data_IF_149720422039
#
_entry.id   IF_149720422039
#
_cell.length_a   1.000
_cell.length_b   1.000
_cell.length_c   1.000
_cell.angle_alpha   90.00
_cell.angle_beta   90.00
_cell.angle_gamma   90.00
#
_symmetry.space_group_name_H-M   'P 1'
#
loop_
_entity.id
_entity.type
_entity.pdbx_description
1 polymer ?
#
# COMPACT_ATOMS: atom_id res chain seq x y z
N UNK A 1 7.55 -40.76 19.25
CA UNK A 1 8.12 -38.86 19.10
C UNK A 1 7.22 -38.31 17.96
N UNK A 2 5.98 -37.54 18.25
CA UNK A 2 5.80 -36.59 17.27
C UNK A 2 6.96 -35.52 16.74
N UNK A 3 7.29 -35.38 15.34
CA UNK A 3 8.06 -34.70 15.30
C UNK A 3 6.87 -33.28 14.45
N UNK A 4 7.73 -32.40 15.18
CA UNK A 4 6.99 -30.99 15.15
C UNK A 4 6.18 -30.81 13.54
N UNK A 5 5.17 -30.10 13.34
CA UNK A 5 5.08 -30.41 11.80
C UNK A 5 6.59 -29.20 11.39
N UNK A 6 6.61 -29.28 9.85
CA UNK A 6 7.70 -28.77 8.88
C UNK A 6 7.35 -27.38 8.89
N UNK A 7 8.48 -26.53 9.46
CA UNK A 7 8.27 -24.81 9.12
C UNK A 7 7.24 -24.75 7.43
N UNK A 8 6.43 -23.36 7.27
CA UNK A 8 6.23 -23.40 6.30
C UNK A 8 7.16 -22.96 5.26
N UNK A 9 7.52 -23.09 4.05
CA UNK A 9 8.48 -23.13 3.00
C UNK A 9 8.32 -21.26 2.85
N UNK A 10 9.53 -20.40 2.81
CA UNK A 10 9.89 -19.42 2.65
C UNK A 10 8.99 -18.55 1.70
N UNK A 11 8.58 -19.81 0.70
CA UNK A 11 7.79 -18.67 -0.46
C UNK A 11 6.22 -18.29 -0.59
N UNK A 12 6.24 -19.42 1.35
CA UNK A 12 4.28 -19.29 1.25
C UNK A 12 4.20 -17.81 1.96
N UNK A 13 5.36 -17.26 2.45
CA UNK A 13 5.17 -16.26 3.46
C UNK A 13 5.26 -15.22 2.44
N UNK A 14 6.36 -15.27 1.33
CA UNK A 14 6.50 -14.16 0.19
C UNK A 14 4.83 -13.90 -0.51
N UNK A 15 4.34 -15.10 -0.89
CA UNK A 15 3.17 -15.52 -1.70
C UNK A 15 1.70 -14.34 -0.78
N UNK A 16 1.90 -14.65 0.86
CA UNK A 16 1.01 -13.95 1.61
C UNK A 16 0.97 -12.77 1.70
N UNK A 17 2.71 -12.24 2.07
CA UNK A 17 2.76 -11.20 1.63
C UNK A 17 2.46 -10.18 0.61
N UNK A 18 2.78 -10.69 -0.25
CA UNK A 18 2.24 -9.95 -1.58
C UNK A 18 0.83 -9.98 -2.04
N UNK A 19 -0.30 -10.95 -1.59
CA UNK A 19 -1.71 -11.23 -1.46
C UNK A 19 -2.21 -9.65 -0.96
N UNK A 20 -1.72 -9.67 0.69
CA UNK A 20 -2.12 -8.83 1.36
C UNK A 20 -1.32 -7.35 0.99
N UNK A 21 -0.85 -7.01 0.45
CA UNK A 21 -0.43 -6.11 -0.03
C UNK A 21 -1.44 -5.68 -1.59
N UNK A 22 -1.62 -6.53 -2.25
CA UNK A 22 -2.66 -6.37 -3.70
C UNK A 22 -4.00 -6.66 -3.02
N UNK A 23 -4.34 -7.01 -2.00
CA UNK A 23 -5.87 -6.51 -1.48
C UNK A 23 -5.85 -5.12 -1.03
N UNK A 24 -4.56 -4.50 -0.27
CA UNK A 24 -5.13 -2.99 0.10
C UNK A 24 -4.78 -2.33 -1.21
N UNK A 25 -3.81 -2.73 -2.26
CA UNK A 25 -4.18 -1.49 -3.72
C UNK A 25 -5.33 -1.65 -4.56
N UNK A 26 -6.05 -3.19 -4.67
CA UNK A 26 -7.13 -3.33 -5.49
C UNK A 26 -8.27 -2.38 -4.29
N UNK A 27 -8.29 -2.89 -2.85
CA UNK A 27 -9.58 -1.81 -2.40
C UNK A 27 -9.43 -0.32 -2.45
N UNK A 28 -7.89 0.34 -2.37
CA UNK A 28 -7.74 1.32 -2.70
C UNK A 28 -8.23 1.92 -4.03
N UNK A 29 -8.26 0.94 -4.89
CA UNK A 29 -8.75 1.35 -6.68
C UNK A 29 -10.09 1.54 -6.75
N UNK A 30 -10.77 0.24 -5.87
CA UNK A 30 -11.83 -0.26 -6.29
C UNK A 30 -13.04 0.73 -5.11
N UNK A 31 -12.39 1.31 -4.00
CA UNK A 31 -13.30 2.51 -2.85
C UNK A 31 -13.79 3.62 -3.82
N UNK A 32 -14.51 3.81 -5.22
CA UNK A 32 -15.14 4.73 -5.98
C UNK A 32 -15.03 6.04 -5.74
N UNK A 33 -13.94 6.55 -6.47
CA UNK A 33 -13.56 8.44 -5.88
C UNK A 33 -12.94 8.49 -5.01
N UNK A 34 -11.82 7.70 -4.71
CA UNK A 34 -11.02 8.11 -3.65
C UNK A 34 -9.80 7.22 -4.47
N UNK A 35 -8.19 8.33 -4.68
CA UNK A 35 -7.43 7.82 -5.27
C UNK A 35 -6.23 7.89 -4.58
N UNK A 36 -5.55 6.92 -4.22
CA UNK A 36 -4.27 6.06 -3.52
C UNK A 36 -3.18 6.32 -4.36
N UNK A 37 -2.26 7.48 -4.40
CA UNK A 37 -1.30 7.15 -5.45
C UNK A 37 0.14 6.91 -4.45
N UNK A 38 1.18 6.03 -5.05
CA UNK A 38 2.26 5.57 -4.47
C UNK A 38 3.03 7.08 -3.91
N UNK A 39 3.75 7.30 -3.21
CA UNK A 39 5.07 8.46 -2.58
C UNK A 39 5.71 8.10 -3.41
N UNK A 40 6.54 8.68 -3.96
CA UNK A 40 7.82 8.74 -4.90
C UNK A 40 9.05 8.68 -3.47
N UNK A 41 8.74 9.10 -2.63
CA UNK A 41 9.77 9.33 -1.52
C UNK A 41 10.22 7.59 -1.57
N UNK A 42 11.08 7.06 -1.56
CA UNK A 42 11.69 5.85 -1.05
C UNK A 42 12.76 6.17 0.01
N UNK A 43 12.29 5.74 0.79
CA UNK A 43 12.87 5.62 2.42
C UNK A 43 13.49 4.43 2.66
N UNK A 44 14.67 4.07 2.63
CA UNK A 44 15.23 2.77 3.11
C UNK A 44 14.85 2.53 4.61
N UNK A 45 14.94 1.82 5.20
CA UNK A 45 14.41 0.92 6.50
C UNK A 45 15.00 -0.47 6.63
N UNK A 46 16.71 -0.68 7.37
CA UNK A 46 17.22 -1.57 7.39
C UNK A 46 17.27 -2.48 6.08
N UNK A 47 16.84 -3.50 6.06
CA UNK A 47 17.32 -4.27 4.89
C UNK A 47 16.24 -4.17 3.31
N UNK A 48 14.99 -3.07 4.02
CA UNK A 48 14.21 -3.20 3.05
C UNK A 48 13.87 -1.89 2.56
N UNK A 49 12.41 -1.55 1.86
CA UNK A 49 12.18 -0.25 1.16
C UNK A 49 10.98 0.43 1.92
N UNK A 50 10.95 1.10 2.49
CA UNK A 50 9.25 1.62 2.85
C UNK A 50 8.68 1.99 1.48
N UNK A 51 7.65 1.28 1.38
CA UNK A 51 6.46 2.03 0.30
C UNK A 51 5.16 2.46 0.92
N UNK A 52 5.03 3.80 0.79
CA UNK A 52 4.10 4.21 1.25
C UNK A 52 2.96 4.57 0.26
N UNK A 53 1.37 4.34 0.55
CA UNK A 53 0.49 5.05 -0.46
C UNK A 53 0.03 5.90 0.38
N UNK A 54 -0.48 6.82 -0.52
CA UNK A 54 -1.19 8.31 0.29
C UNK A 54 -2.25 8.76 -0.61
N UNK A 55 -3.60 9.00 0.22
CA UNK A 55 -4.18 9.46 -0.69
C UNK A 55 -3.78 10.77 -1.32
N UNK A 56 -4.39 11.15 -2.81
CA UNK A 56 -4.11 11.86 -3.62
C UNK A 56 -4.47 13.25 -3.11
N UNK A 57 -5.86 13.28 -2.24
CA UNK A 57 -6.43 14.35 -1.46
C UNK A 57 -5.51 15.53 -1.04
N UNK A 58 -4.90 16.98 -0.87
CA UNK A 58 -3.85 17.27 0.05
C UNK A 58 -4.30 17.40 1.42
N UNK A 59 -4.09 17.12 2.45
CA UNK A 59 -3.75 17.26 3.55
C UNK A 59 -5.03 15.94 3.93
N UNK A 60 -5.22 15.14 3.53
CA UNK A 60 -5.95 13.87 3.39
C UNK A 60 -5.23 13.00 4.43
N UNK A 61 -5.13 12.25 5.47
CA UNK A 61 -4.44 11.37 5.92
C UNK A 61 -4.50 9.99 6.11
N UNK A 62 -5.54 9.77 5.56
CA UNK A 62 -6.21 8.18 4.64
C UNK A 62 -4.41 8.02 3.87
N UNK A 63 -4.02 6.81 4.05
CA UNK A 63 -3.09 5.96 3.67
C UNK A 63 -2.84 4.85 3.90
N UNK A 64 -1.61 3.95 3.77
CA UNK A 64 -1.07 2.60 4.12
C UNK A 64 0.53 2.88 3.15
N UNK A 65 1.01 1.64 4.31
CA UNK A 65 2.82 1.85 4.64
C UNK A 65 2.98 0.10 4.43
N UNK A 66 3.77 -0.23 3.65
CA UNK A 66 4.26 -1.44 3.74
C UNK A 66 6.06 -1.75 3.78
N UNK A 67 6.71 -2.38 3.66
CA UNK A 67 7.56 -2.56 3.92
C UNK A 67 8.49 -3.58 3.02
N UNK A 68 8.91 -3.42 2.09
CA UNK A 68 9.50 -4.63 0.84
C UNK A 68 10.20 -4.31 0.88
N UNK A 69 10.67 -6.19 0.94
CA UNK A 69 12.06 -6.85 1.08
C UNK A 69 12.44 -7.62 0.66
N UNK A 70 13.35 -7.76 -0.58
CA UNK A 70 13.22 -8.44 -1.84
C UNK A 70 11.89 -8.97 -2.14
N UNK A 71 11.03 -10.20 -1.62
CA UNK A 71 10.27 -10.66 -2.50
C UNK A 71 8.95 -10.83 -1.45
N UNK A 72 9.48 -10.42 -0.34
CA UNK A 72 8.02 -9.94 0.44
C UNK A 72 8.09 -8.53 1.06
N UNK A 73 6.68 -8.36 1.14
CA UNK A 73 5.58 -7.14 1.32
C UNK A 73 5.11 -7.22 2.88
N UNK A 74 5.79 -6.68 4.33
CA UNK A 74 5.86 -6.71 5.47
C UNK A 74 4.62 -5.77 6.08
N UNK A 75 3.23 -5.42 5.95
CA UNK A 75 2.17 -4.36 6.54
C UNK A 75 2.84 -3.29 7.39
N UNK A 76 2.84 -2.64 7.58
CA UNK A 76 3.11 -1.23 9.12
C UNK A 76 1.89 -1.44 9.29
N UNK A 77 1.40 -0.39 8.27
CA UNK A 77 -0.48 0.32 9.19
C UNK A 77 -0.68 1.02 7.67
N UNK A 78 -1.77 1.21 7.51
CA UNK A 78 -2.81 2.01 7.15
C UNK A 78 -3.99 3.31 8.14
N UNK A 79 -4.27 3.76 7.70
CA UNK A 79 -5.41 4.66 8.12
C UNK A 79 -6.54 4.79 6.48
N UNK A 80 -7.32 4.00 7.09
CA UNK A 80 -8.30 4.22 5.89
C UNK A 80 -9.45 5.10 5.56
N UNK A 81 -9.40 6.08 7.16
CA UNK A 81 -10.48 7.45 6.90
C UNK A 81 -10.05 8.86 6.31
N UNK A 82 -11.08 8.94 5.41
CA UNK A 82 -11.04 9.81 4.75
C UNK A 82 -11.63 11.34 5.58
N UNK A 83 -11.31 12.15 5.34
CA UNK A 83 -11.66 13.63 5.82
C UNK A 83 -12.68 14.54 4.26
N UNK A 84 -12.51 13.75 3.00
CA UNK A 84 -13.38 14.49 2.42
C UNK A 84 -14.31 13.67 1.69
N UNK A 85 -15.09 14.12 0.72
CA UNK A 85 -16.31 13.57 -0.14
C UNK A 85 -15.62 13.35 -1.43
N UNK A 86 -15.71 12.00 -2.31
CA UNK A 86 -15.12 12.75 -3.82
C UNK A 86 -14.06 12.42 -4.06
N UNK A 87 -13.78 12.57 -5.72
CA UNK A 87 -12.56 12.80 -5.85
C UNK A 87 -11.35 13.82 -5.64
N UNK A 88 -10.38 13.98 -5.71
CA UNK A 88 -9.45 15.25 -5.16
C UNK A 88 -9.70 16.03 -6.76
N UNK A 89 -9.41 17.31 -6.50
CA UNK A 89 -9.79 17.90 -7.14
C UNK A 89 -8.55 17.81 -8.33
N UNK A 90 -9.26 17.58 -9.50
CA UNK A 90 -8.48 17.48 -10.87
C UNK A 90 -7.52 18.91 -10.90
N UNK A 91 -6.06 18.96 -11.05
CA UNK A 91 -5.66 19.87 -11.49
C UNK A 91 -6.26 20.08 -12.62
N UNK A 92 -6.60 21.40 -12.86
CA UNK A 92 -6.84 21.92 -14.40
C UNK A 92 -6.09 21.53 -15.25
N UNK A 93 -5.20 20.82 -15.72
CA UNK A 93 -4.55 20.71 -16.85
C UNK A 93 -5.59 21.86 -17.75
N UNK A 94 -4.54 23.01 -18.25
CA UNK A 94 -5.40 24.07 -18.93
C UNK A 94 -5.34 23.04 -20.51
N UNK A 95 -6.56 22.68 -20.88
CA UNK A 95 -7.28 22.43 -22.30
C UNK A 95 -6.06 23.38 -23.35
N UNK A 96 -5.12 22.54 -23.92
CA UNK A 96 -4.18 22.95 -24.62
C UNK A 96 -5.02 23.02 -26.00
N UNK A 97 -5.53 24.19 -26.22
CA UNK A 97 -6.48 24.42 -27.60
C UNK A 97 -5.22 24.36 -28.84
#
# INVERSE_FOLDING_TARGET
MQHPPPDPPCEVDQAIGYLEYSRFVIAAELHGNIRFVKDPQKLSIGTGVLIYHRCEYEGCPAGFKFIKNFDNYIFKSANLTHIHSGPPPQHNLPCLD
#
